data_IF_481159209244
#
_entry.id   IF_481159209244
#
_cell.length_a   1.000
_cell.length_b   1.000
_cell.length_c   1.000
_cell.angle_alpha   90.00
_cell.angle_beta   90.00
_cell.angle_gamma   90.00
#
_symmetry.space_group_name_H-M   'P 1'
#
loop_
_entity.id
_entity.type
_entity.pdbx_description
1 polymer ?
#
# COMPACT_ATOMS: atom_id res chain seq x y z
N UNK A 1 -24.57 -23.34 6.90
CA UNK A 1 -22.87 -22.55 7.53
C UNK A 1 -22.50 -21.46 6.74
N UNK A 2 -23.17 -20.59 6.40
CA UNK A 2 -22.67 -20.01 5.00
C UNK A 2 -22.47 -18.18 5.61
N UNK A 3 -21.08 -18.33 5.78
CA UNK A 3 -20.56 -16.46 5.62
C UNK A 3 -20.73 -15.81 4.34
N UNK A 4 -21.65 -15.18 4.58
CA UNK A 4 -21.89 -14.21 3.52
C UNK A 4 -20.52 -12.69 3.77
N UNK A 5 -20.13 -13.47 2.33
CA UNK A 5 -18.69 -13.00 1.73
C UNK A 5 -19.12 -12.09 0.93
N UNK A 6 -20.06 -11.15 1.07
CA UNK A 6 -20.18 -9.53 0.68
C UNK A 6 -20.08 -8.62 1.64
N UNK A 7 -18.83 -8.60 2.23
CA UNK A 7 -17.98 -7.52 2.99
C UNK A 7 -17.03 -6.68 2.63
N UNK A 8 -17.77 -5.37 2.06
CA UNK A 8 -17.55 -4.04 1.63
C UNK A 8 -15.94 -3.94 1.54
N UNK A 9 -15.99 -3.47 0.17
CA UNK A 9 -14.52 -3.02 -0.17
C UNK A 9 -13.15 -2.36 1.05
N UNK A 10 -13.83 -1.61 2.24
CA UNK A 10 -13.32 -0.42 2.77
C UNK A 10 -12.77 -1.46 4.47
N UNK A 11 -13.67 -2.90 4.69
CA UNK A 11 -12.77 -3.72 5.33
C UNK A 11 -11.94 -4.75 5.05
N UNK A 12 -11.54 -4.63 4.09
CA UNK A 12 -10.46 -5.08 3.52
C UNK A 12 -9.38 -4.69 3.20
N UNK A 13 -9.54 -3.29 3.26
CA UNK A 13 -8.66 -1.99 3.07
C UNK A 13 -7.63 -1.79 4.43
N UNK A 14 -8.78 -1.95 5.71
CA UNK A 14 -8.32 -1.57 6.77
C UNK A 14 -7.37 -2.49 7.56
N UNK A 15 -7.92 -3.81 7.39
CA UNK A 15 -7.23 -5.20 7.71
C UNK A 15 -5.64 -4.94 6.95
N UNK A 16 -5.52 -4.62 5.43
CA UNK A 16 -4.42 -4.29 5.23
C UNK A 16 -3.26 -3.05 6.03
N UNK A 17 -3.70 -2.03 5.87
CA UNK A 17 -3.61 -0.99 6.58
C UNK A 17 -3.22 -1.61 7.78
N UNK A 18 -3.75 -2.11 8.86
CA UNK A 18 -3.30 -2.41 10.18
C UNK A 18 -2.28 -3.37 9.90
N UNK A 19 -2.18 -4.46 9.09
CA UNK A 19 -1.22 -5.34 9.00
C UNK A 19 0.08 -4.24 8.50
N UNK A 20 0.29 -4.05 7.28
CA UNK A 20 1.43 -3.24 7.46
C UNK A 20 1.74 -1.97 8.00
N UNK A 21 1.11 -1.26 8.84
CA UNK A 21 1.16 -0.85 10.45
C UNK A 21 1.70 -1.81 11.27
N UNK A 22 1.86 -2.85 11.70
CA UNK A 22 2.11 -3.85 12.24
C UNK A 22 3.77 -4.22 12.38
N UNK A 23 3.81 -4.85 10.86
CA UNK A 23 4.88 -4.93 10.17
C UNK A 23 5.77 -4.14 10.31
N UNK A 24 5.55 -2.70 9.92
CA UNK A 24 6.52 -1.52 9.73
C UNK A 24 6.96 -1.03 11.40
N UNK A 25 5.87 -1.42 12.23
CA UNK A 25 6.55 -1.67 13.80
C UNK A 25 7.46 -2.05 13.99
N UNK A 26 7.26 -4.11 13.47
CA UNK A 26 8.29 -4.78 13.77
C UNK A 26 9.68 -4.16 13.37
N UNK A 27 10.13 -3.27 12.62
CA UNK A 27 11.40 -2.73 12.82
C UNK A 27 12.22 -3.83 11.45
N UNK A 28 11.70 -4.72 10.46
CA UNK A 28 12.22 -5.27 9.63
C UNK A 28 12.41 -5.36 7.93
N UNK A 29 10.84 -4.44 7.71
CA UNK A 29 10.77 -4.93 6.53
C UNK A 29 9.81 -3.61 5.96
N UNK A 30 10.92 -2.99 4.42
CA UNK A 30 10.06 -2.49 3.94
C UNK A 30 9.44 -2.67 3.13
N UNK A 31 8.26 -2.66 2.89
CA UNK A 31 7.57 -3.23 1.55
C UNK A 31 7.73 -2.47 0.39
N UNK A 32 7.62 -3.29 -0.66
CA UNK A 32 6.97 -2.39 -1.80
C UNK A 32 6.00 -2.43 -2.64
N UNK A 33 5.94 -1.37 -3.16
CA UNK A 33 4.54 -0.77 -3.81
C UNK A 33 4.29 -0.91 -5.39
N UNK A 34 3.49 -1.91 -6.06
CA UNK A 34 3.87 -2.09 -7.39
C UNK A 34 1.85 -1.69 -7.02
N UNK A 35 2.22 -0.95 -9.17
CA UNK A 35 0.90 -0.72 -9.99
C UNK A 35 0.08 -1.62 -10.14
N UNK A 36 -1.57 -1.30 -10.78
CA UNK A 36 -2.34 -1.91 -11.21
C UNK A 36 -1.27 -3.19 -12.37
N UNK A 37 -0.54 -2.74 -13.18
CA UNK A 37 0.36 -2.99 -14.20
C UNK A 37 1.38 -3.76 -13.20
N UNK A 38 1.40 -3.69 -12.50
CA UNK A 38 2.73 -4.46 -11.84
C UNK A 38 4.28 -3.88 -11.88
N UNK A 39 4.30 -2.89 -12.51
CA UNK A 39 5.43 -1.80 -12.23
C UNK A 39 5.48 -1.39 -10.68
N UNK A 40 7.02 -1.19 -10.32
CA UNK A 40 7.62 -0.91 -8.87
C UNK A 40 7.17 0.77 -9.18
N UNK A 41 6.20 0.83 -7.90
CA UNK A 41 5.87 2.19 -7.90
C UNK A 41 7.03 3.27 -6.68
N UNK A 42 7.41 2.24 -5.97
CA UNK A 42 8.20 2.74 -4.53
C UNK A 42 8.28 1.40 -3.47
N UNK A 43 8.53 1.81 -2.22
CA UNK A 43 8.91 0.95 -1.41
C UNK A 43 8.41 1.55 -0.04
N UNK A 44 7.91 0.95 0.69
CA UNK A 44 6.84 1.98 2.06
C UNK A 44 7.80 2.53 3.21
N UNK A 45 7.89 3.43 3.03
CA UNK A 45 8.74 4.05 4.79
C UNK A 45 7.80 4.17 6.05
N UNK A 46 6.58 4.82 5.91
CA UNK A 46 5.47 4.64 7.13
C UNK A 46 4.15 4.43 6.85
N UNK A 47 3.45 4.41 7.10
CA UNK A 47 2.36 4.25 7.11
C UNK A 47 1.61 5.96 8.10
N UNK A 48 1.27 6.48 7.35
CA UNK A 48 0.37 7.91 8.03
C UNK A 48 -1.10 7.78 7.90
N UNK A 49 -1.61 7.54 8.89
CA UNK A 49 -3.05 7.27 8.85
C UNK A 49 -3.71 6.02 8.23
N UNK A 50 -4.23 6.67 7.06
CA UNK A 50 -4.82 5.93 5.82
C UNK A 50 -4.29 6.28 4.59
N UNK A 51 -2.95 6.51 4.69
CA UNK A 51 -1.87 7.06 3.47
C UNK A 51 -0.53 6.02 3.77
N UNK A 52 -0.39 5.50 2.82
CA UNK A 52 1.21 4.86 2.96
C UNK A 52 2.04 6.24 2.27
N UNK A 53 3.10 6.21 3.28
CA UNK A 53 4.48 7.22 2.48
C UNK A 53 5.60 6.20 2.36
N UNK A 54 5.74 6.71 1.24
CA UNK A 54 6.77 6.39 0.00
C UNK A 54 8.25 6.61 0.73
N UNK A 55 8.93 5.88 0.55
CA UNK A 55 10.45 6.59 0.34
C UNK A 55 10.84 7.09 -0.63
N UNK A 56 11.34 8.66 0.00
CA UNK A 56 11.79 9.08 -1.60
C UNK A 56 13.42 8.62 -1.84
N UNK A 57 14.06 7.55 -1.43
CA UNK A 57 15.21 7.29 -1.86
C UNK A 57 15.34 6.16 -3.02
N UNK A 58 14.43 5.76 -3.26
CA UNK A 58 13.38 4.69 -4.35
C UNK A 58 12.46 5.86 -5.22
N UNK A 59 12.18 6.21 -5.19
CA UNK A 59 11.41 7.47 -5.80
C UNK A 59 12.17 7.96 -7.23
N UNK A 60 12.17 7.87 -8.19
CA UNK A 60 12.88 8.19 -9.60
C UNK A 60 13.11 9.71 -9.34
N UNK A 61 11.95 10.47 -8.34
CA UNK A 61 11.75 11.58 -8.86
C UNK A 61 12.03 12.65 -7.42
N UNK A 62 12.31 11.83 -6.17
CA UNK A 62 13.02 12.22 -5.31
C UNK A 62 12.02 12.82 -4.35
N UNK A 63 11.18 13.07 -4.45
CA UNK A 63 9.94 13.55 -4.04
C UNK A 63 9.05 12.41 -2.99
N UNK A 64 8.24 12.85 -2.18
CA UNK A 64 7.85 12.31 -0.77
C UNK A 64 6.44 11.87 -1.67
N UNK A 65 5.89 10.70 -2.11
CA UNK A 65 4.96 10.51 -2.41
C UNK A 65 4.50 9.76 -1.85
N UNK A 66 2.18 9.81 -1.40
CA UNK A 66 2.25 9.21 -0.28
C UNK A 66 0.62 8.97 -1.33
N UNK A 67 0.07 7.21 -0.97
CA UNK A 67 -0.43 6.48 -1.75
C UNK A 67 -1.58 6.50 -0.34
N UNK A 68 -2.89 7.20 -0.52
CA UNK A 68 -3.91 6.21 -0.09
C UNK A 68 -4.08 5.22 -0.19
N UNK A 69 -4.46 4.44 1.04
CA UNK A 69 -5.23 2.89 1.14
C UNK A 69 -6.67 2.66 0.05
N UNK A 70 -7.22 3.34 0.03
CA UNK A 70 -8.08 3.38 -1.35
C UNK A 70 -7.81 2.95 -2.54
N UNK A 71 -6.86 3.15 -2.91
CA UNK A 71 -5.77 2.90 -4.13
C UNK A 71 -5.12 1.81 -4.00
N UNK A 72 -4.91 0.87 -2.28
CA UNK A 72 -4.69 -0.57 -2.35
C UNK A 72 -5.58 -1.49 -2.66
N UNK A 73 -5.44 -2.36 -3.93
CA UNK A 73 -6.43 -3.36 -3.97
C UNK A 73 -6.13 -4.72 -3.24
N UNK A 74 -4.66 -4.91 -3.44
CA UNK A 74 -4.35 -6.15 -2.34
C UNK A 74 -3.14 -6.05 -1.69
N UNK A 75 -2.67 -6.64 -0.98
CA UNK A 75 -1.65 -6.80 -0.48
C UNK A 75 -0.63 -8.37 -0.14
N UNK A 76 0.80 -8.45 -0.52
CA UNK A 76 0.91 -9.86 -0.52
C UNK A 76 1.87 -9.64 0.76
N UNK A 77 2.64 -10.66 0.86
CA UNK A 77 3.68 -10.55 2.49
C UNK A 77 4.97 -9.95 1.77
N UNK A 78 4.79 -9.44 0.62
CA UNK A 78 6.45 -8.75 -0.30
C UNK A 78 5.93 -7.55 -0.79
N UNK A 79 5.18 -7.21 -1.38
CA UNK A 79 4.60 -6.35 -2.09
C UNK A 79 3.22 -5.47 -2.17
N UNK A 80 2.89 -4.75 -1.83
CA UNK A 80 1.21 -3.79 -2.07
C UNK A 80 1.11 -3.36 -3.24
N UNK A 81 0.39 -4.19 -3.60
CA UNK A 81 -0.84 -3.73 -4.97
C UNK A 81 -2.15 -2.68 -4.96
N UNK A 82 -1.72 -2.21 -5.88
CA UNK A 82 -2.48 -0.39 -6.49
C UNK A 82 -3.72 -0.96 -7.32
N UNK A 83 -4.13 -0.71 -7.37
CA UNK A 83 -5.74 -0.74 -8.06
C UNK A 83 -5.96 0.74 -9.50
N UNK A 84 -4.54 1.35 -9.07
CA UNK A 84 -4.24 2.66 -9.93
C UNK A 84 -2.51 2.54 -10.22
N UNK A 85 -2.47 3.16 -11.75
CA UNK A 85 -1.10 3.20 -12.44
C UNK A 85 -0.27 4.23 -11.35
N UNK A 86 1.36 4.19 -11.30
CA UNK A 86 2.05 4.38 -10.88
C UNK A 86 1.74 6.20 -11.18
N UNK A 87 1.21 6.75 -12.56
CA UNK A 87 1.05 8.27 -12.62
C UNK A 87 0.06 8.69 -11.76
N UNK A 88 -1.19 7.52 -11.85
CA UNK A 88 -2.17 8.04 -10.90
C UNK A 88 -2.42 8.27 -9.14
N UNK A 89 -0.90 6.98 -9.11
CA UNK A 89 -0.06 7.07 -7.52
C UNK A 89 0.37 8.30 -7.46
N UNK A 90 1.25 8.50 -8.20
CA UNK A 90 2.29 9.66 -7.97
C UNK A 90 1.90 11.53 -8.01
N UNK A 91 0.06 11.34 -8.61
CA UNK A 91 -0.46 12.61 -8.49
C UNK A 91 -0.68 13.75 -7.81
#
# INVERSE_FOLDING_TARGET
MTQNQNADAGQITERIAKDLKARLDQGGEHMQVKDKDGEHVGTVDHLDGDRIKLTKSDSSDSQHHYVPLSQVESMDNVAVYLNVTREEAMK
#
